data_IF_727411026116
#
_entry.id   IF_727411026116
#
_cell.length_a   1.000
_cell.length_b   1.000
_cell.length_c   1.000
_cell.angle_alpha   90.00
_cell.angle_beta   90.00
_cell.angle_gamma   90.00
#
_symmetry.space_group_name_H-M   'P 1'
#
loop_
_entity.id
_entity.type
_entity.pdbx_description
1 polymer ?
#
# COMPACT_ATOMS: atom_id res chain seq x y z
N UNK A 1 24.11 2.15 -58.94
CA UNK A 1 24.59 1.23 -57.37
C UNK A 1 23.69 2.34 -55.58
N UNK A 2 23.94 3.70 -56.34
CA UNK A 2 24.15 4.33 -54.80
C UNK A 2 22.26 4.64 -54.33
N UNK A 3 22.11 3.94 -55.51
CA UNK A 3 19.93 4.16 -54.92
C UNK A 3 19.35 3.16 -54.41
N UNK A 4 20.12 2.01 -55.02
CA UNK A 4 19.24 0.60 -53.76
C UNK A 4 20.10 0.60 -52.01
N UNK A 5 21.11 1.12 -51.67
CA UNK A 5 21.24 2.04 -50.50
C UNK A 5 20.10 2.59 -50.06
N UNK A 6 19.49 3.98 -50.54
CA UNK A 6 18.12 4.14 -50.48
C UNK A 6 17.27 3.90 -50.21
N UNK A 7 16.28 2.99 -50.61
CA UNK A 7 15.35 2.04 -50.65
C UNK A 7 15.36 0.73 -49.43
N UNK A 8 16.15 0.18 -49.27
CA UNK A 8 16.80 -0.52 -47.82
C UNK A 8 16.56 0.41 -46.58
N UNK A 9 16.79 1.67 -46.65
CA UNK A 9 16.90 2.60 -45.11
C UNK A 9 15.31 2.81 -45.02
N UNK A 10 14.26 2.88 -45.96
CA UNK A 10 13.30 3.11 -45.79
C UNK A 10 11.97 1.91 -45.25
N UNK A 11 12.67 0.93 -46.08
CA UNK A 11 11.95 -0.58 -45.29
C UNK A 11 11.67 -0.64 -43.87
N UNK A 12 13.53 -0.35 -43.16
CA UNK A 12 13.37 -0.54 -41.90
C UNK A 12 12.16 0.29 -41.08
N UNK A 13 11.65 1.27 -41.04
CA UNK A 13 11.39 2.24 -40.70
C UNK A 13 10.34 2.33 -40.21
N UNK A 14 9.33 1.46 -41.62
CA UNK A 14 8.01 0.86 -41.28
C UNK A 14 6.81 0.27 -40.20
N UNK A 15 8.24 -0.54 -39.27
CA UNK A 15 7.66 -1.42 -38.28
C UNK A 15 7.70 -0.59 -36.85
N UNK A 16 7.81 1.05 -36.77
CA UNK A 16 7.05 1.59 -35.39
C UNK A 16 6.13 2.08 -35.46
N UNK A 17 4.78 1.67 -36.02
CA UNK A 17 3.26 1.95 -35.80
C UNK A 17 2.92 2.03 -34.33
N UNK A 18 2.76 2.83 -33.60
CA UNK A 18 2.16 2.63 -32.07
C UNK A 18 1.15 2.52 -32.39
N UNK A 19 0.09 1.47 -32.06
CA UNK A 19 -1.09 0.73 -31.75
C UNK A 19 -1.91 2.12 -31.67
N UNK A 20 -2.76 2.70 -32.15
CA UNK A 20 -3.92 3.20 -31.80
C UNK A 20 -5.02 2.54 -30.44
N UNK A 21 -4.70 3.32 -29.61
CA UNK A 21 -5.24 3.14 -28.02
C UNK A 21 -6.40 4.35 -28.38
N UNK A 22 -7.90 3.64 -28.10
CA UNK A 22 -8.98 4.17 -27.80
C UNK A 22 -9.70 3.80 -26.33
N UNK A 23 -8.93 5.24 -25.22
CA UNK A 23 -9.76 4.96 -24.33
C UNK A 23 -10.79 5.20 -24.32
N UNK A 24 -11.62 4.34 -23.31
CA UNK A 24 -13.17 4.15 -23.03
C UNK A 24 -13.43 4.81 -21.61
N UNK A 25 -14.66 5.03 -21.43
CA UNK A 25 -14.53 5.40 -19.62
C UNK A 25 -15.43 3.63 -19.16
N UNK A 26 -14.80 3.62 -17.79
CA UNK A 26 -15.05 2.00 -17.11
C UNK A 26 -15.67 2.63 -16.31
N UNK A 27 -16.21 1.76 -15.41
CA UNK A 27 -16.49 1.81 -13.91
C UNK A 27 -16.28 0.75 -13.64
N UNK A 28 -15.78 0.77 -11.84
CA UNK A 28 -15.79 -0.46 -10.97
C UNK A 28 -16.18 -0.09 -9.84
N UNK A 29 -16.92 -1.01 -9.44
CA UNK A 29 -17.12 -0.82 -7.66
C UNK A 29 -16.05 -1.97 -6.96
N UNK A 30 -15.77 -0.89 -6.07
CA UNK A 30 -14.85 -1.33 -4.84
C UNK A 30 -15.08 -2.28 -4.19
N UNK A 31 -14.65 -2.98 -3.89
CA UNK A 31 -15.06 -4.51 -2.65
C UNK A 31 -15.55 -3.31 -1.00
N UNK A 32 -16.04 -4.10 -0.18
CA UNK A 32 -16.05 -3.62 1.03
C UNK A 32 -15.00 -3.66 2.02
N UNK A 33 -14.65 -2.47 2.86
CA UNK A 33 -13.20 -2.60 3.34
C UNK A 33 -13.73 -2.28 4.67
N UNK A 34 -13.06 -2.74 6.09
CA UNK A 34 -12.93 -1.67 7.44
C UNK A 34 -12.71 -0.52 7.64
N UNK A 35 -14.33 0.01 7.73
CA UNK A 35 -13.91 1.93 8.27
C UNK A 35 -13.29 1.89 9.58
N UNK A 36 -13.04 1.10 10.46
CA UNK A 36 -12.93 1.10 11.52
C UNK A 36 -11.49 0.08 12.10
N UNK A 37 -10.81 0.60 13.07
CA UNK A 37 -9.97 -0.14 13.74
C UNK A 37 -10.58 -1.02 14.87
N UNK A 38 -10.16 -2.17 15.62
CA UNK A 38 -10.58 -2.81 16.53
C UNK A 38 -10.42 -2.04 17.65
N UNK A 39 -10.88 -2.36 18.87
CA UNK A 39 -10.74 -1.16 20.17
C UNK A 39 -9.37 -2.69 20.91
N UNK A 40 -8.70 -1.19 21.65
CA UNK A 40 -7.46 -1.84 21.83
C UNK A 40 -6.69 -0.59 22.60
N UNK A 41 -5.79 -1.00 23.65
CA UNK A 41 -4.89 0.44 24.18
C UNK A 41 -3.90 0.82 22.56
N UNK A 42 -4.27 2.25 22.61
CA UNK A 42 -2.96 3.06 21.69
C UNK A 42 -4.27 3.30 20.58
N UNK A 43 -5.21 2.95 20.15
CA UNK A 43 -6.09 2.83 19.53
C UNK A 43 -6.11 4.43 18.86
N UNK A 44 -6.17 5.34 19.54
CA UNK A 44 -6.39 6.80 19.64
C UNK A 44 -5.18 7.27 18.69
N UNK A 45 -3.71 6.90 19.28
CA UNK A 45 -2.47 7.19 18.69
C UNK A 45 -2.67 6.54 17.32
N UNK A 46 -3.03 5.26 16.97
CA UNK A 46 -3.26 5.14 14.91
C UNK A 46 -4.41 5.63 14.22
N UNK A 47 -5.06 6.27 15.08
CA UNK A 47 -6.34 7.12 14.31
C UNK A 47 -6.08 8.05 13.76
N UNK A 48 -5.53 8.87 15.21
CA UNK A 48 -4.64 10.29 14.53
C UNK A 48 -3.25 10.26 13.91
N UNK A 49 -2.19 8.67 13.36
CA UNK A 49 -1.53 8.86 13.26
C UNK A 49 -1.18 8.05 11.74
N UNK A 50 -2.63 7.14 11.48
CA UNK A 50 -1.83 5.91 10.52
C UNK A 50 -3.25 5.88 9.09
N UNK A 51 -4.53 6.87 9.37
CA UNK A 51 -5.29 6.22 8.98
C UNK A 51 -5.83 7.54 7.90
N UNK A 52 -4.92 8.44 7.23
CA UNK A 52 -4.94 9.52 6.47
C UNK A 52 -4.77 9.16 5.04
N UNK A 53 -3.90 7.72 4.86
CA UNK A 53 -2.98 7.52 3.79
C UNK A 53 -3.65 6.18 2.70
N UNK A 54 -4.12 4.97 4.00
CA UNK A 54 -4.14 3.78 3.43
C UNK A 54 -5.70 3.70 4.15
N UNK A 55 -6.18 2.04 3.79
CA UNK A 55 -7.42 2.05 4.90
C UNK A 55 -6.90 0.80 5.96
N UNK A 56 -7.64 0.28 7.38
CA UNK A 56 -7.41 -0.30 8.35
C UNK A 56 -7.07 -1.78 8.08
N UNK A 57 -7.70 -2.17 6.93
CA UNK A 57 -7.24 -3.38 6.12
C UNK A 57 -5.69 -3.87 5.75
N UNK A 58 -5.23 -2.64 5.32
CA UNK A 58 -3.75 -2.89 4.76
C UNK A 58 -3.07 -2.76 6.16
N UNK A 59 -2.99 -2.23 7.40
CA UNK A 59 -2.75 -2.53 8.94
C UNK A 59 -3.25 -4.18 9.12
N UNK A 60 -4.30 -4.37 9.01
CA UNK A 60 -5.36 -5.56 9.73
C UNK A 60 -4.44 -6.93 9.71
N UNK A 61 -4.58 -7.07 7.93
CA UNK A 61 -3.85 -8.27 7.24
C UNK A 61 -2.31 -8.38 7.41
N UNK A 62 -1.76 -7.69 8.42
CA UNK A 62 -0.41 -8.08 8.45
C UNK A 62 0.13 -9.57 8.84
N UNK A 63 0.48 -10.38 8.72
CA UNK A 63 1.27 -11.98 9.49
C UNK A 63 1.12 -11.96 11.21
N UNK A 64 1.05 -12.39 11.78
CA UNK A 64 1.76 -12.48 13.33
C UNK A 64 2.91 -12.20 12.92
N UNK A 65 3.58 -11.20 12.98
CA UNK A 65 5.05 -10.22 13.34
C UNK A 65 5.24 -10.29 14.63
N UNK A 66 6.59 -9.80 15.07
CA UNK A 66 7.49 -9.43 16.05
C UNK A 66 7.02 -8.19 16.61
N UNK A 67 7.47 -7.46 17.76
CA UNK A 67 6.91 -5.97 17.77
C UNK A 67 8.10 -5.16 17.41
N UNK A 68 9.20 -5.64 17.35
CA UNK A 68 10.71 -5.13 16.31
C UNK A 68 9.97 -5.02 14.88
N UNK A 69 9.86 -5.85 14.27
CA UNK A 69 8.70 -5.53 12.93
C UNK A 69 7.70 -4.62 12.47
N UNK A 70 6.85 -4.73 14.08
CA UNK A 70 6.27 -3.64 13.62
C UNK A 70 6.16 -1.84 13.81
N UNK A 71 7.80 -1.87 14.91
CA UNK A 71 8.66 -0.66 14.36
C UNK A 71 9.09 -0.53 13.07
N UNK A 72 9.87 -1.82 12.55
CA UNK A 72 10.49 -1.44 11.42
C UNK A 72 9.61 -1.07 9.96
N UNK A 73 8.06 -1.69 10.44
CA UNK A 73 6.80 -1.66 9.32
C UNK A 73 6.88 0.42 9.82
N UNK A 74 6.45 0.77 11.27
CA UNK A 74 6.18 2.00 11.31
C UNK A 74 7.58 2.98 10.96
N UNK A 75 8.21 2.89 11.23
CA UNK A 75 9.66 3.52 11.00
C UNK A 75 9.72 3.55 9.19
N UNK A 76 9.23 2.91 8.13
CA UNK A 76 8.94 3.13 6.83
C UNK A 76 7.73 3.59 6.67
N UNK A 77 6.54 3.62 7.40
CA UNK A 77 5.86 4.57 6.69
C UNK A 77 6.51 6.14 6.71
N UNK A 78 7.25 6.82 8.29
CA UNK A 78 7.97 7.87 8.45
C UNK A 78 9.01 8.30 7.61
N UNK A 79 9.87 7.00 7.18
CA UNK A 79 11.15 7.18 6.85
C UNK A 79 11.15 7.01 5.02
N UNK A 80 9.93 6.44 4.83
CA UNK A 80 10.10 6.40 2.95
C UNK A 80 8.77 6.79 3.05
N UNK A 81 7.91 6.70 3.35
CA UNK A 81 6.46 7.30 2.72
C UNK A 81 5.98 8.52 3.51
N UNK A 82 6.86 9.10 4.53
CA UNK A 82 6.99 10.49 4.71
C UNK A 82 6.06 10.86 5.64
N UNK A 83 5.15 9.78 6.63
CA UNK A 83 3.81 10.06 7.69
C UNK A 83 4.76 10.78 8.03
N UNK A 84 3.37 11.33 8.58
CA UNK A 84 3.94 12.76 9.87
C UNK A 84 3.12 12.78 10.82
N UNK A 85 4.01 11.06 11.69
CA UNK A 85 4.07 10.55 12.59
C UNK A 85 4.81 11.30 14.28
N UNK A 86 4.35 11.48 15.14
CA UNK A 86 4.97 11.78 16.31
C UNK A 86 6.31 10.86 16.54
N UNK A 87 7.28 11.14 16.62
CA UNK A 87 8.13 9.77 17.22
C UNK A 87 7.98 9.29 18.45
N UNK A 88 7.55 10.49 19.45
CA UNK A 88 6.84 9.66 20.77
C UNK A 88 5.80 9.00 21.41
N UNK A 89 4.97 9.32 19.76
CA UNK A 89 3.49 8.03 19.57
C UNK A 89 4.10 6.78 18.85
N UNK A 90 5.32 6.64 18.56
CA UNK A 90 5.56 5.13 18.40
C UNK A 90 5.68 4.38 18.92
N UNK A 91 6.27 3.88 20.34
CA UNK A 91 5.78 3.08 21.45
C UNK A 91 4.56 2.63 21.41
N UNK A 92 3.38 3.50 21.27
CA UNK A 92 2.15 3.06 21.69
C UNK A 92 1.33 2.52 20.19
N UNK A 93 1.61 3.39 19.12
CA UNK A 93 1.45 2.89 18.13
C UNK A 93 1.77 1.20 17.69
N UNK A 94 2.75 1.24 17.57
CA UNK A 94 3.41 -0.78 18.01
C UNK A 94 2.39 -1.45 19.23
N UNK A 95 2.77 -0.95 20.42
CA UNK A 95 2.14 -1.58 21.14
C UNK A 95 0.49 -1.87 20.84
N UNK A 96 -0.41 -1.09 20.19
CA UNK A 96 -1.58 -1.26 19.96
C UNK A 96 -1.61 -2.63 18.64
N UNK A 97 -0.84 -2.17 17.38
CA UNK A 97 -1.02 -3.46 17.08
C UNK A 97 -0.37 -4.93 17.28
N UNK A 98 0.65 -4.73 18.30
CA UNK A 98 0.56 -6.30 19.43
C UNK A 98 -0.47 -6.98 19.73
N UNK A 99 -0.77 -5.81 20.55
CA UNK A 99 -2.56 -5.99 21.20
C UNK A 99 -3.44 -6.72 19.96
N UNK A 100 -3.94 -5.90 19.33
CA UNK A 100 -4.84 -6.32 18.11
C UNK A 100 -4.38 -7.89 17.69
N UNK A 101 -3.02 -8.15 16.89
CA UNK A 101 -2.51 -9.69 16.87
C UNK A 101 -2.77 -10.68 17.85
N UNK A 102 -2.81 -10.35 19.45
CA UNK A 102 -2.68 -11.62 20.23
C UNK A 102 -4.22 -11.71 19.92
N UNK A 103 -5.24 -10.43 19.95
CA UNK A 103 -6.73 -10.56 19.84
C UNK A 103 -7.26 -11.50 18.75
N UNK A 104 -6.51 -11.42 17.90
CA UNK A 104 -6.78 -11.81 16.65
C UNK A 104 -6.32 -13.60 16.18
N UNK A 105 -5.57 -13.24 17.45
CA UNK A 105 -4.86 -15.33 17.38
C UNK A 105 -6.13 -16.07 18.42
N UNK A 106 -6.53 -15.28 19.11
CA UNK A 106 -7.40 -15.40 20.45
C UNK A 106 -8.88 -16.10 20.01
N UNK A 107 -9.19 -14.84 18.74
CA UNK A 107 -10.24 -14.96 18.21
C UNK A 107 -10.28 -15.12 16.44
N UNK A 108 -9.67 -16.15 15.83
CA UNK A 108 -9.53 -16.05 14.62
C UNK A 108 -10.65 -15.99 13.48
N UNK A 109 -11.92 -15.40 13.61
CA UNK A 109 -12.90 -15.56 12.96
C UNK A 109 -13.85 -14.22 13.53
N UNK A 110 -12.95 -13.08 14.60
CA UNK A 110 -13.98 -12.22 14.73
C UNK A 110 -13.65 -11.07 13.58
N UNK A 111 -13.85 -11.19 12.02
CA UNK A 111 -13.80 -9.50 11.45
C UNK A 111 -15.25 -9.92 11.25
#
# INVERSE_FOLDING_TARGET
MKHWAIILAVLLAGCDSRPDVVFVNAAITLPDDPAELPPGPGLQAVVENCTACHSPSTMLQQPQVPRAKWESMVSKMIETYKAPVDEQAIPEIVDYFVAVQAAQVANPGGA
#
